data_IF_151849256402
#
_entry.id   IF_151849256402
#
_cell.length_a   1.000
_cell.length_b   1.000
_cell.length_c   1.000
_cell.angle_alpha   90.00
_cell.angle_beta   90.00
_cell.angle_gamma   90.00
#
_symmetry.space_group_name_H-M   'P 1'
#
loop_
_entity.id
_entity.type
_entity.pdbx_description
1 polymer ?
#
# COMPACT_ATOMS: atom_id res chain seq x y z
N UNK A 1 -26.21 20.92 -7.56
CA UNK A 1 -24.76 21.52 -6.71
C UNK A 1 -24.00 19.97 -5.96
N UNK A 2 -23.09 19.17 -6.42
CA UNK A 2 -22.53 17.74 -5.82
C UNK A 2 -21.74 19.11 -5.30
N UNK A 3 -21.81 18.51 -3.61
CA UNK A 3 -20.92 18.63 -2.80
C UNK A 3 -19.62 17.62 -3.30
N UNK A 4 -18.58 18.30 -4.07
CA UNK A 4 -16.91 17.74 -3.87
C UNK A 4 -16.72 17.47 -2.37
N UNK A 5 -16.83 15.85 -2.56
CA UNK A 5 -16.84 15.43 -0.52
C UNK A 5 -15.10 15.69 -0.49
N UNK A 6 -14.40 16.92 0.32
CA UNK A 6 -13.34 17.39 0.68
C UNK A 6 -13.01 16.42 1.80
N UNK A 7 -11.68 16.12 1.70
CA UNK A 7 -11.26 15.24 2.92
C UNK A 7 -10.91 16.66 4.37
N UNK A 8 -10.90 15.32 4.96
CA UNK A 8 -10.85 16.63 6.58
C UNK A 8 -9.40 17.13 6.49
N UNK A 9 -8.89 18.19 6.69
CA UNK A 9 -7.85 18.65 6.94
C UNK A 9 -6.74 17.85 7.59
N UNK A 10 -6.62 16.92 8.38
CA UNK A 10 -5.95 15.93 8.48
C UNK A 10 -5.76 14.63 7.72
N UNK A 11 -6.97 13.78 6.56
CA UNK A 11 -6.75 13.46 5.83
C UNK A 11 -6.38 13.75 4.88
N UNK A 12 -6.18 15.10 4.48
CA UNK A 12 -5.78 16.11 3.98
C UNK A 12 -4.12 15.80 3.38
N UNK A 13 -3.54 16.78 4.89
CA UNK A 13 -2.14 16.19 5.08
C UNK A 13 -1.24 15.10 4.78
N UNK A 14 -2.38 13.77 5.65
CA UNK A 14 -2.04 12.92 5.50
C UNK A 14 -2.17 12.34 3.81
N UNK A 15 -3.01 12.51 3.09
CA UNK A 15 -2.89 12.20 1.90
C UNK A 15 -1.53 12.75 0.97
N UNK A 16 -1.39 14.54 1.13
CA UNK A 16 -0.09 15.15 0.54
C UNK A 16 1.34 14.50 1.06
N UNK A 17 1.28 14.22 2.33
CA UNK A 17 2.65 13.38 2.73
C UNK A 17 2.90 12.10 2.00
N UNK A 18 1.98 11.85 2.00
CA UNK A 18 1.35 10.47 1.37
C UNK A 18 2.04 10.25 -0.09
N UNK A 19 1.68 11.30 -1.02
CA UNK A 19 2.04 11.86 -2.52
C UNK A 19 3.52 12.00 -2.37
N UNK A 20 3.83 13.03 -1.69
CA UNK A 20 5.05 13.67 -1.94
C UNK A 20 6.37 12.50 -1.52
N UNK A 21 5.74 11.63 -0.62
CA UNK A 21 6.55 10.16 -0.03
C UNK A 21 6.90 8.96 -1.57
N UNK A 22 5.86 8.63 -1.79
CA UNK A 22 5.44 7.81 -2.86
C UNK A 22 6.34 8.35 -4.63
N UNK A 23 6.13 9.88 -4.76
CA UNK A 23 6.78 10.76 -6.03
C UNK A 23 8.36 10.49 -5.99
N UNK A 24 8.52 10.52 -4.97
CA UNK A 24 10.25 10.70 -4.73
C UNK A 24 10.34 9.08 -4.20
N UNK A 25 9.96 8.36 -4.48
CA UNK A 25 9.97 6.42 -4.28
C UNK A 25 9.85 5.84 -5.80
N UNK A 26 9.59 6.11 -6.47
CA UNK A 26 9.01 5.36 -7.90
C UNK A 26 9.62 4.50 -8.48
N UNK A 27 11.02 4.39 -8.47
CA UNK A 27 11.87 3.34 -9.15
C UNK A 27 12.78 2.70 -7.86
N UNK A 28 12.29 3.36 -6.43
CA UNK A 28 14.02 3.00 -5.78
C UNK A 28 12.98 1.71 -4.65
N UNK A 29 13.93 0.81 -4.21
CA UNK A 29 13.79 0.04 -3.32
C UNK A 29 13.75 0.74 -2.00
N UNK A 30 12.48 0.52 -1.38
CA UNK A 30 12.14 1.02 -0.38
C UNK A 30 12.72 0.13 1.29
N UNK A 31 12.77 0.14 2.22
CA UNK A 31 13.18 -0.68 3.18
C UNK A 31 11.76 -0.69 4.28
N UNK A 32 11.56 -1.46 5.41
CA UNK A 32 11.18 -1.29 5.84
C UNK A 32 10.90 0.20 7.48
N UNK A 33 12.16 0.59 6.94
CA UNK A 33 11.71 1.78 7.95
C UNK A 33 12.48 3.15 7.54
N UNK A 34 12.58 3.20 5.90
CA UNK A 34 12.53 4.37 5.51
C UNK A 34 10.92 4.89 5.52
N UNK A 35 9.72 4.24 5.26
CA UNK A 35 8.27 4.60 5.49
C UNK A 35 8.28 5.03 6.60
N UNK A 36 7.56 6.48 6.90
CA UNK A 36 7.42 7.10 7.96
C UNK A 36 6.44 6.32 8.60
N UNK A 37 6.20 5.78 10.67
CA UNK A 37 5.35 4.88 10.90
C UNK A 37 3.92 6.00 10.60
N UNK A 38 3.84 7.29 10.62
CA UNK A 38 2.26 7.99 10.32
C UNK A 38 1.92 7.36 9.03
N UNK A 39 2.76 7.62 7.77
CA UNK A 39 2.72 7.03 5.83
C UNK A 39 2.15 5.80 6.20
N UNK A 40 2.59 4.77 6.67
CA UNK A 40 2.89 3.31 7.15
C UNK A 40 1.17 3.06 7.72
N UNK A 41 0.74 3.70 9.20
CA UNK A 41 -0.60 3.62 9.20
C UNK A 41 -1.39 4.25 8.87
N UNK A 42 -1.39 5.33 7.62
CA UNK A 42 -2.43 5.85 6.91
C UNK A 42 -2.71 5.47 6.01
N UNK A 43 -1.72 4.14 5.49
CA UNK A 43 -1.49 3.12 4.05
C UNK A 43 -2.42 1.85 4.36
N UNK A 44 -2.60 1.65 5.95
CA UNK A 44 -3.42 0.27 6.51
C UNK A 44 -4.87 0.39 6.49
N UNK A 45 -5.81 -0.26 5.60
CA UNK A 45 -7.00 -0.37 5.86
C UNK A 45 -7.24 -1.45 6.29
N UNK A 46 -8.56 -0.98 7.70
CA UNK A 46 -9.24 -2.23 8.54
C UNK A 46 -10.21 -3.65 7.58
N UNK A 47 -10.76 -2.95 6.54
CA UNK A 47 -11.38 -3.65 5.96
C UNK A 47 -11.60 -3.56 4.41
N UNK A 48 -10.07 -3.65 3.79
CA UNK A 48 -9.91 -3.57 2.21
C UNK A 48 -11.32 -3.79 1.54
N UNK A 49 -11.60 -5.35 1.87
CA UNK A 49 -12.77 -6.09 1.04
C UNK A 49 -13.96 -4.30 0.59
N UNK A 50 -14.33 -4.54 2.13
CA UNK A 50 -15.21 -3.31 2.14
C UNK A 50 -15.21 -2.05 1.56
N UNK A 51 -14.00 -1.44 1.51
CA UNK A 51 -13.56 -0.70 0.95
C UNK A 51 -13.85 -0.70 -0.69
N UNK A 52 -13.24 -1.35 -1.40
CA UNK A 52 -13.37 -1.92 -2.70
C UNK A 52 -15.14 -2.34 -2.83
N UNK A 53 -15.56 -2.34 -1.90
CA UNK A 53 -17.31 -3.17 -2.37
C UNK A 53 -17.87 -1.29 -2.37
N UNK A 54 -17.83 -0.64 -1.28
CA UNK A 54 -18.29 0.80 -1.38
C UNK A 54 -17.79 1.68 -2.60
N UNK A 55 -16.42 1.57 -2.87
CA UNK A 55 -16.13 2.09 -4.18
C UNK A 55 -16.72 1.63 -5.42
N UNK A 56 -16.62 0.20 -5.64
CA UNK A 56 -17.55 -0.20 -6.56
C UNK A 56 -18.84 -0.05 -6.80
N UNK A 57 -19.57 0.12 -5.79
CA UNK A 57 -20.95 0.21 -5.61
C UNK A 57 -21.44 1.75 -5.55
N UNK A 58 -19.78 2.76 -5.63
CA UNK A 58 -20.56 4.33 -5.84
C UNK A 58 -21.12 5.10 -4.55
N UNK A 59 -20.95 4.36 -3.57
CA UNK A 59 -21.74 4.72 -1.79
C UNK A 59 -20.56 5.26 -1.07
N UNK A 60 -19.20 5.21 -0.98
CA UNK A 60 -18.44 5.44 -0.28
C UNK A 60 -18.01 7.03 0.20
N UNK A 61 -18.22 7.63 1.04
CA UNK A 61 -17.60 8.87 1.19
C UNK A 61 -16.18 9.07 1.32
N UNK A 62 -15.45 10.13 0.47
CA UNK A 62 -14.16 10.02 0.93
C UNK A 62 -13.19 9.42 1.38
N UNK A 63 -13.79 10.05 3.11
CA UNK A 63 -12.92 9.59 4.12
C UNK A 63 -12.91 7.52 3.79
N UNK A 64 -13.96 7.21 3.75
CA UNK A 64 -13.98 5.97 4.09
C UNK A 64 -13.32 5.16 2.98
N UNK A 65 -12.75 5.53 1.73
CA UNK A 65 -11.99 4.93 0.87
C UNK A 65 -10.45 5.75 0.66
N UNK A 66 -10.30 6.44 1.90
CA UNK A 66 -9.37 7.38 2.00
C UNK A 66 -7.59 6.69 1.43
N UNK A 67 -7.36 5.34 2.42
CA UNK A 67 -6.22 4.60 2.14
C UNK A 67 -6.59 4.07 0.51
N UNK A 68 -7.32 3.61 -0.13
CA UNK A 68 -7.59 3.43 -1.14
C UNK A 68 -7.30 4.52 -2.21
N UNK A 69 -7.28 5.68 -2.18
CA UNK A 69 -7.26 6.56 -2.88
C UNK A 69 -5.71 7.21 -2.92
N UNK A 70 -5.16 6.64 -1.81
CA UNK A 70 -3.47 6.72 -1.58
C UNK A 70 -3.19 5.27 -2.60
N UNK A 71 -3.65 4.59 -2.39
CA UNK A 71 -3.10 3.48 -3.50
C UNK A 71 -3.56 3.92 -4.93
N UNK A 72 -4.60 4.52 -5.01
CA UNK A 72 -5.11 4.98 -6.65
C UNK A 72 -3.90 5.44 -7.30
N UNK A 73 -3.70 6.78 -6.32
CA UNK A 73 -2.37 7.45 -6.44
C UNK A 73 -1.12 6.71 -7.01
N UNK A 74 -0.69 6.09 -6.03
CA UNK A 74 0.14 4.56 -6.22
C UNK A 74 0.30 4.02 -7.38
N UNK A 75 -0.75 3.87 -7.90
CA UNK A 75 -0.87 2.76 -9.04
C UNK A 75 -0.98 4.00 -10.35
N UNK A 76 -1.41 5.38 -10.36
CA UNK A 76 -1.23 6.66 -11.30
C UNK A 76 -0.20 6.81 -11.57
N UNK A 77 1.05 6.82 -10.54
CA UNK A 77 2.29 6.78 -10.27
C UNK A 77 3.06 5.66 -11.11
N UNK A 78 2.85 4.54 -11.10
CA UNK A 78 3.66 3.30 -11.69
C UNK A 78 3.11 3.31 -12.77
N UNK A 79 1.91 3.60 -13.11
CA UNK A 79 1.63 3.84 -15.19
C UNK A 79 2.06 4.91 -15.32
N UNK A 80 2.26 5.92 -14.59
CA UNK A 80 3.36 6.89 -15.32
C UNK A 80 4.65 6.72 -15.61
N UNK A 81 5.10 5.72 -14.55
CA UNK A 81 6.79 5.16 -14.95
C UNK A 81 6.62 4.27 -16.14
N UNK A 82 5.76 3.17 -16.12
CA UNK A 82 5.76 2.22 -17.25
C UNK A 82 5.70 3.21 -18.31
N UNK A 83 4.64 4.12 -18.66
CA UNK A 83 4.02 4.81 -19.63
C UNK A 83 5.60 5.53 -20.36
N UNK A 84 6.24 6.41 -19.07
CA UNK A 84 7.56 6.66 -19.51
C UNK A 84 8.79 5.87 -20.23
N UNK A 85 9.22 4.68 -19.89
CA UNK A 85 9.76 3.73 -20.06
C UNK A 85 9.75 2.74 -21.36
N UNK A 86 8.27 2.78 -21.79
CA UNK A 86 7.93 2.03 -22.98
C UNK A 86 7.90 2.84 -24.14
N UNK A 87 7.42 4.36 -24.01
CA UNK A 87 7.22 4.92 -24.55
C UNK A 87 6.05 5.09 -25.48
N UNK A 88 4.83 4.31 -24.80
CA UNK A 88 3.51 4.20 -25.25
C UNK A 88 2.75 4.22 -24.38
N UNK A 89 1.21 3.88 -24.91
CA UNK A 89 0.35 4.53 -24.09
C UNK A 89 0.19 3.02 -22.63
N UNK A 90 0.65 2.94 -21.51
CA UNK A 90 0.28 2.33 -20.54
C UNK A 90 -0.61 2.23 -19.10
N UNK A 91 -1.42 1.82 -19.06
CA UNK A 91 -2.47 1.49 -18.15
C UNK A 91 -2.96 0.24 -17.83
N UNK A 92 -2.73 -0.02 -16.40
CA UNK A 92 -3.22 -1.07 -15.77
C UNK A 92 -5.05 -1.52 -15.78
N UNK A 93 -5.13 -2.34 -16.31
CA UNK A 93 -6.96 -2.79 -15.88
C UNK A 93 -7.02 -2.62 -14.86
N UNK A 94 -8.05 -1.45 -14.62
CA UNK A 94 -9.06 -1.81 -13.42
C UNK A 94 -8.97 -2.91 -12.07
N UNK A 95 -9.56 -4.49 -12.93
CA UNK A 95 -9.61 -5.58 -11.98
C UNK A 95 -8.20 -6.08 -11.45
N UNK A 96 -7.14 -5.10 -12.35
CA UNK A 96 -5.68 -6.23 -11.91
C UNK A 96 -5.55 -4.77 -10.37
N UNK A 97 -5.77 -3.24 -10.94
CA UNK A 97 -5.68 -2.54 -9.88
C UNK A 97 -6.83 -2.89 -8.39
N UNK A 98 -7.37 -3.43 -8.80
CA UNK A 98 -8.46 -3.78 -7.38
C UNK A 98 -7.72 -4.95 -6.88
N UNK A 99 -7.41 -6.17 -7.72
CA UNK A 99 -6.41 -7.39 -6.69
C UNK A 99 -5.91 -6.95 -6.38
N UNK A 100 -4.68 -6.43 -6.80
CA UNK A 100 -2.97 -5.40 -6.15
C UNK A 100 -3.21 -4.36 -4.75
N UNK A 101 -4.92 -4.16 -4.65
CA UNK A 101 -5.23 -3.59 -3.49
C UNK A 101 -4.72 -4.49 -2.20
N UNK A 102 -5.66 -5.64 -2.39
CA UNK A 102 -5.92 -6.84 -1.28
C UNK A 102 -4.04 -7.38 -1.33
N UNK A 103 -3.44 -7.17 -2.24
CA UNK A 103 -2.23 -7.65 -2.31
C UNK A 103 -1.42 -6.77 -1.42
N UNK A 104 -1.50 -5.33 -1.98
CA UNK A 104 -0.72 -4.24 -1.30
C UNK A 104 -1.20 -4.09 0.31
N UNK A 105 -2.68 -4.55 0.96
CA UNK A 105 -2.57 -4.49 2.57
C UNK A 105 -2.13 -5.76 3.28
N UNK A 106 -1.88 -6.64 2.14
CA UNK A 106 -1.08 -7.75 3.37
C UNK A 106 0.17 -7.21 2.96
N UNK A 107 0.94 -6.86 2.46
CA UNK A 107 2.40 -6.57 1.99
C UNK A 107 2.50 -5.66 3.60
N UNK A 108 1.48 -4.68 3.58
CA UNK A 108 1.95 -3.25 4.48
C UNK A 108 1.58 -3.91 6.07
N UNK A 109 0.67 -4.95 6.20
CA UNK A 109 0.45 -5.82 7.83
C UNK A 109 1.86 -6.61 8.07
N UNK A 110 2.60 -7.42 6.71
CA UNK A 110 3.78 -7.80 7.11
C UNK A 110 4.82 -6.97 7.47
N UNK A 111 4.83 -5.99 6.34
CA UNK A 111 6.09 -4.76 7.11
C UNK A 111 5.76 -4.41 8.25
N UNK A 112 4.58 -3.66 8.63
CA UNK A 112 4.37 -3.11 9.95
C UNK A 112 4.46 -4.56 11.36
N UNK A 113 4.20 -5.59 11.33
CA UNK A 113 4.21 -6.72 11.86
C UNK A 113 5.86 -6.86 12.39
N UNK A 114 6.55 -7.29 11.36
CA UNK A 114 8.24 -7.29 11.79
C UNK A 114 8.92 -6.30 11.70
N UNK A 115 8.46 -4.82 11.41
CA UNK A 115 8.91 -3.65 11.66
C UNK A 115 9.09 -3.48 13.19
N UNK A 116 7.71 -3.98 13.64
CA UNK A 116 7.20 -3.38 15.50
C UNK A 116 8.06 -4.83 16.41
N UNK A 117 8.46 -6.00 15.45
CA UNK A 117 9.10 -6.72 16.61
C UNK A 117 11.02 -6.66 15.80
N UNK A 118 11.32 -5.64 14.79
CA UNK A 118 12.97 -5.33 14.97
C UNK A 118 13.32 -6.62 13.76
N UNK A 119 12.42 -7.03 12.78
CA UNK A 119 12.71 -8.19 12.71
C UNK A 119 12.92 -7.55 10.74
N UNK A 120 14.52 -7.64 10.50
CA UNK A 120 14.88 -6.92 8.75
C UNK A 120 14.26 -8.03 8.18
N UNK A 121 13.82 -7.15 7.17
CA UNK A 121 13.27 -7.88 5.15
C UNK A 121 14.08 -6.96 4.26
N UNK A 122 14.07 -7.54 3.45
CA UNK A 122 14.39 -7.27 2.12
C UNK A 122 13.98 -6.18 1.87
N UNK A 123 14.35 -4.54 1.05
CA UNK A 123 13.76 -3.98 0.48
C UNK A 123 13.02 -4.07 -0.31
N UNK A 124 11.86 -3.13 -0.88
CA UNK A 124 10.90 -3.59 -1.99
C UNK A 124 10.14 -2.15 -2.60
N UNK A 125 9.79 -2.54 -3.61
CA UNK A 125 9.73 -1.78 -4.82
C UNK A 125 8.39 -1.65 -4.63
N UNK A 126 8.11 -0.05 -4.00
CA UNK A 126 6.52 0.16 -3.16
C UNK A 126 5.72 0.30 -4.52
N UNK A 127 5.79 0.82 -5.63
CA UNK A 127 5.09 0.81 -6.57
C UNK A 127 5.00 -0.12 -7.83
N UNK A 128 5.88 -1.45 -7.81
CA UNK A 128 6.31 -2.33 -8.86
C UNK A 128 5.33 -3.40 -8.15
N UNK A 129 4.49 -3.40 -8.46
CA UNK A 129 3.02 -4.26 -7.89
C UNK A 129 3.22 -5.70 -7.60
N UNK A 130 4.02 -6.04 -9.26
CA UNK A 130 4.45 -7.17 -10.18
C UNK A 130 5.61 -7.87 -9.10
N UNK A 131 6.22 -6.95 -8.13
CA UNK A 131 7.40 -7.83 -7.29
C UNK A 131 6.71 -7.99 -5.86
N UNK A 132 5.45 -7.64 -5.82
CA UNK A 132 4.70 -8.21 -4.29
C UNK A 132 4.20 -9.93 -4.38
N UNK A 133 4.17 -10.58 -5.75
CA UNK A 133 4.14 -11.58 -5.70
C UNK A 133 5.42 -12.05 -5.38
N UNK A 134 6.48 -12.14 -5.46
CA UNK A 134 8.18 -12.34 -5.03
C UNK A 134 8.37 -11.93 -3.62
N UNK A 135 7.92 -10.59 -3.47
CA UNK A 135 8.17 -10.29 -1.82
C UNK A 135 7.09 -10.90 -0.44
N UNK A 136 6.17 -11.06 -0.78
CA UNK A 136 4.80 -11.44 0.03
C UNK A 136 5.00 -12.71 0.70
N UNK A 137 5.49 -14.20 -0.23
CA UNK A 137 6.07 -15.65 0.52
C UNK A 137 6.94 -14.99 1.10
N UNK A 138 8.26 -14.01 1.25
CA UNK A 138 9.20 -13.80 2.00
C UNK A 138 9.10 -13.44 2.89
N UNK A 139 8.40 -12.64 2.99
CA UNK A 139 7.88 -11.60 4.28
C UNK A 139 6.82 -12.44 5.03
N UNK A 140 6.05 -12.76 4.50
CA UNK A 140 4.84 -13.98 4.93
C UNK A 140 5.87 -15.18 6.15
N UNK A 141 6.58 -15.66 5.43
CA UNK A 141 8.07 -16.92 5.83
C UNK A 141 8.85 -16.13 7.27
N UNK A 142 9.17 -15.33 7.33
CA UNK A 142 9.99 -14.60 8.29
C UNK A 142 8.29 -14.31 9.59
N UNK A 143 7.54 -13.57 9.29
CA UNK A 143 6.66 -13.43 10.18
C UNK A 143 6.05 -14.80 11.01
N UNK A 144 5.66 -16.08 9.65
CA UNK A 144 5.57 -17.02 10.44
C UNK A 144 6.28 -17.90 11.01
N UNK A 145 8.02 -18.02 10.94
CA UNK A 145 8.95 -18.58 11.76
C UNK A 145 9.20 -17.91 12.99
N UNK A 146 8.83 -15.96 12.69
CA UNK A 146 8.63 -15.85 14.09
C UNK A 146 7.87 -16.34 15.22
N UNK A 147 6.49 -16.40 14.86
CA UNK A 147 5.21 -16.43 15.62
C UNK A 147 5.75 -18.42 16.04
N UNK A 148 6.23 -19.25 15.21
CA UNK A 148 6.57 -20.56 15.80
C UNK A 148 7.65 -20.56 16.49
N UNK A 149 8.53 -19.61 16.75
CA UNK A 149 9.72 -19.90 17.33
C UNK A 149 9.25 -19.23 18.89
N UNK A 150 8.09 -17.86 18.67
CA UNK A 150 7.56 -17.61 19.82
C UNK A 150 6.70 -18.50 20.62
N UNK A 151 6.49 -19.64 20.28
CA UNK A 151 5.35 -20.41 20.36
C UNK A 151 6.25 -21.15 20.96
N UNK A 152 7.15 -21.97 20.49
CA UNK A 152 8.29 -22.87 21.17
C UNK A 152 9.25 -22.42 22.31
N UNK A 153 9.33 -21.41 22.23
CA UNK A 153 10.85 -20.91 23.52
C UNK A 153 9.58 -19.97 24.62
N UNK A 154 8.27 -20.18 24.57
CA UNK A 154 7.32 -19.69 25.91
C UNK A 154 7.43 -18.80 26.08
N UNK A 155 7.70 -17.25 25.52
CA UNK A 155 7.92 -16.23 25.90
C UNK A 155 6.33 -15.51 25.32
#
# INVERSE_FOLDING_TARGET
>A
MEKEPLLSPHELDRYNRSADFLQNHTVVFVSQHEIPDPLLVSWLECDPVGVLMKFADQTAEPGQIFTYAIYLYAYELHDRCYHQILGESYRTPTEIVMLNFLRYQKLLRYTAFLRNRRIETPPFQILHFMNYLTIYPMMRKYAHGYMNDKQRNGD
#
